data_IF_448273540814
#
_entry.id   IF_448273540814
#
_cell.length_a   1.000
_cell.length_b   1.000
_cell.length_c   1.000
_cell.angle_alpha   90.00
_cell.angle_beta   90.00
_cell.angle_gamma   90.00
#
_symmetry.space_group_name_H-M   'P 1'
#
loop_
_entity.id
_entity.type
_entity.pdbx_description
1 polymer ?
#
# COMPACT_ATOMS: atom_id res chain seq x y z
N UNK A 1 -29.17 5.94 -2.22
CA UNK A 1 -28.56 4.86 -1.77
C UNK A 1 -28.39 5.29 0.02
N UNK A 2 -28.40 3.89 0.51
CA UNK A 2 -28.02 4.02 2.29
C UNK A 2 -26.85 4.93 2.34
N UNK A 3 -27.24 6.08 3.54
CA UNK A 3 -26.34 6.03 4.17
C UNK A 3 -25.42 5.44 4.97
N UNK A 4 -23.85 5.43 4.49
CA UNK A 4 -22.99 4.13 5.12
C UNK A 4 -22.46 4.98 5.86
N UNK A 5 -22.68 4.50 7.74
CA UNK A 5 -21.91 5.12 9.01
C UNK A 5 -20.61 4.34 8.75
N UNK A 6 -19.76 5.65 9.11
CA UNK A 6 -18.28 5.18 9.12
C UNK A 6 -17.73 5.33 10.68
N UNK A 7 -17.06 4.68 11.13
CA UNK A 7 -16.83 4.60 12.74
C UNK A 7 -15.47 5.02 12.31
N UNK A 8 -14.77 6.45 13.33
CA UNK A 8 -13.43 6.82 13.23
C UNK A 8 -13.17 6.13 14.77
N UNK A 9 -11.72 5.56 14.44
CA UNK A 9 -10.99 5.50 16.45
C UNK A 9 -10.64 6.43 17.09
N UNK A 10 -9.96 6.48 17.86
CA UNK A 10 -9.85 7.72 18.72
C UNK A 10 -8.58 8.26 17.51
N UNK A 11 -7.65 7.56 17.57
CA UNK A 11 -6.58 7.91 16.63
C UNK A 11 -6.67 8.61 15.69
N UNK A 12 -7.75 8.25 14.92
CA UNK A 12 -8.32 8.89 13.75
C UNK A 12 -8.84 10.11 13.88
N UNK A 13 -9.74 10.27 14.65
CA UNK A 13 -10.36 11.74 15.38
C UNK A 13 -9.15 12.76 15.70
N UNK A 14 -8.25 12.16 16.82
CA UNK A 14 -6.86 12.84 17.00
C UNK A 14 -6.08 13.68 15.54
N UNK A 15 -5.97 12.78 15.03
CA UNK A 15 -4.97 12.85 13.68
C UNK A 15 -6.01 14.14 12.98
N UNK A 16 -7.43 14.03 12.90
CA UNK A 16 -8.12 15.15 12.21
C UNK A 16 -8.24 16.80 13.07
N UNK A 17 -8.32 16.51 14.69
CA UNK A 17 -8.35 17.41 15.27
C UNK A 17 -6.58 18.41 15.19
N UNK A 18 -5.94 17.43 15.02
CA UNK A 18 -4.74 18.24 15.16
C UNK A 18 -4.52 18.97 13.55
N UNK A 19 -5.48 18.73 13.14
CA UNK A 19 -5.10 19.57 11.24
C UNK A 19 -6.46 20.17 10.60
N UNK A 20 -7.41 20.42 11.97
CA UNK A 20 -8.70 21.18 11.82
C UNK A 20 -8.47 22.73 12.05
N UNK A 21 -8.96 23.63 11.75
CA UNK A 21 -9.04 24.87 13.00
C UNK A 21 -10.12 24.74 13.94
N UNK A 22 -10.02 25.49 14.86
CA UNK A 22 -10.82 25.18 16.62
C UNK A 22 -12.30 25.11 16.03
N UNK A 23 -12.54 23.97 16.38
CA UNK A 23 -13.80 23.26 16.13
C UNK A 23 -14.56 22.85 15.50
N UNK A 24 -14.27 22.67 13.89
CA UNK A 24 -15.15 22.63 13.06
C UNK A 24 -14.42 21.18 12.22
N UNK A 25 -14.78 19.89 12.64
CA UNK A 25 -13.72 18.33 11.69
C UNK A 25 -14.86 18.54 11.03
N UNK A 26 -14.57 18.50 9.55
CA UNK A 26 -15.58 18.61 8.46
C UNK A 26 -15.32 16.66 8.24
N UNK A 27 -15.98 15.94 9.07
CA UNK A 27 -15.37 14.38 8.71
C UNK A 27 -15.40 13.60 7.48
N UNK A 28 -16.40 14.27 6.55
CA UNK A 28 -16.82 13.35 5.27
C UNK A 28 -15.74 14.20 4.21
N UNK A 29 -15.51 15.77 4.25
CA UNK A 29 -14.37 16.00 3.81
C UNK A 29 -13.20 15.41 3.77
N UNK A 30 -13.07 15.93 5.21
CA UNK A 30 -11.42 15.06 5.34
C UNK A 30 -11.14 13.81 4.70
N UNK A 31 -12.29 11.99 5.24
CA UNK A 31 -12.30 11.51 4.63
C UNK A 31 -12.40 10.93 3.11
N UNK A 32 -13.06 11.99 2.27
CA UNK A 32 -12.80 12.08 0.70
C UNK A 32 -11.60 12.81 0.55
N UNK A 33 -11.19 13.73 0.84
CA UNK A 33 -9.68 14.17 0.43
C UNK A 33 -8.44 13.17 0.89
N UNK A 34 -8.48 12.86 1.90
CA UNK A 34 -7.71 11.53 2.08
C UNK A 34 -7.57 10.75 1.02
N UNK A 35 -9.02 9.92 0.52
CA UNK A 35 -8.88 9.32 -0.57
C UNK A 35 -8.20 9.83 -1.94
N UNK A 36 -8.67 10.82 -2.25
CA UNK A 36 -7.87 11.53 -3.32
C UNK A 36 -6.72 11.83 -3.27
N UNK A 37 -5.67 11.92 -2.16
CA UNK A 37 -4.45 12.22 -1.82
C UNK A 37 -3.78 10.64 -1.91
N UNK A 38 -4.47 9.73 -1.40
CA UNK A 38 -4.05 8.03 -1.36
C UNK A 38 -4.16 8.00 -3.01
N UNK A 39 -4.95 8.12 -3.77
CA UNK A 39 -5.42 7.79 -5.15
C UNK A 39 -4.46 8.66 -6.31
N UNK A 40 -3.69 10.21 -5.72
CA UNK A 40 -3.23 10.90 -6.34
C UNK A 40 -1.64 10.33 -6.75
N UNK A 41 -1.55 9.75 -5.11
CA UNK A 41 -0.17 9.03 -4.40
C UNK A 41 0.30 7.98 -5.12
N UNK A 42 -0.50 7.22 -5.31
CA UNK A 42 -1.01 5.71 -5.92
C UNK A 42 -0.27 5.72 -7.57
N UNK A 43 -0.96 6.81 -8.22
CA UNK A 43 -0.56 6.77 -9.68
C UNK A 43 0.30 7.75 -9.68
N UNK A 44 0.62 8.70 -9.11
CA UNK A 44 1.74 9.47 -9.32
C UNK A 44 3.29 8.73 -9.08
N UNK A 45 3.20 8.05 -7.56
CA UNK A 45 4.08 7.28 -7.39
C UNK A 45 4.46 5.91 -7.65
N UNK A 46 3.91 5.42 -8.81
CA UNK A 46 3.54 4.12 -9.55
C UNK A 46 5.35 3.86 -9.93
N UNK A 47 6.06 3.02 -9.09
CA UNK A 47 7.58 3.37 -10.02
C UNK A 47 7.28 1.77 -11.11
N UNK A 48 8.19 2.67 -11.98
CA UNK A 48 8.89 1.74 -13.00
C UNK A 48 9.40 0.62 -12.86
N UNK A 49 8.74 -0.58 -12.68
CA UNK A 49 8.85 -2.25 -12.60
C UNK A 49 8.24 -2.90 -13.95
N UNK A 50 9.23 -3.32 -14.66
CA UNK A 50 8.93 -4.57 -15.91
C UNK A 50 8.16 -5.25 -15.46
N UNK A 51 6.91 -5.76 -16.55
CA UNK A 51 5.82 -6.85 -16.94
C UNK A 51 6.57 -8.44 -15.40
N UNK A 52 7.41 -8.97 -15.37
CA UNK A 52 7.90 -10.05 -15.19
C UNK A 52 7.66 -9.74 -13.36
N UNK A 53 8.02 -8.29 -13.09
CA UNK A 53 8.45 -7.87 -11.86
C UNK A 53 6.93 -7.55 -10.93
N UNK A 54 6.33 -7.18 -11.77
CA UNK A 54 4.87 -6.74 -11.69
C UNK A 54 4.08 -8.44 -11.23
N UNK A 55 4.59 -9.05 -12.73
CA UNK A 55 3.75 -10.69 -11.96
C UNK A 55 4.37 -10.82 -11.05
N UNK A 56 5.41 -10.91 -10.66
CA UNK A 56 6.17 -11.59 -9.23
C UNK A 56 5.48 -10.59 -7.67
N UNK A 57 5.18 -9.65 -8.09
CA UNK A 57 4.21 -8.62 -6.79
C UNK A 57 3.03 -9.16 -6.57
N UNK A 58 2.45 -9.72 -7.67
CA UNK A 58 0.87 -9.81 -7.78
C UNK A 58 1.28 -11.29 -7.08
N UNK A 59 1.71 -11.81 -7.77
CA UNK A 59 2.24 -13.86 -7.08
C UNK A 59 2.59 -13.65 -5.02
N UNK A 60 3.05 -12.66 -4.96
CA UNK A 60 3.52 -12.44 -3.35
C UNK A 60 2.75 -12.27 -2.65
N UNK A 61 1.48 -11.38 -2.95
CA UNK A 61 0.39 -10.90 -2.45
C UNK A 61 -0.87 -11.64 -2.88
N UNK A 62 -1.25 -12.73 -3.91
CA UNK A 62 -1.45 -13.75 -4.01
C UNK A 62 -2.23 -14.15 -2.98
N UNK A 63 -3.66 -14.50 -2.97
CA UNK A 63 -4.86 -14.71 -1.37
C UNK A 63 -4.00 -13.72 -0.25
N UNK A 64 -3.94 -12.75 -0.03
CA UNK A 64 -3.49 -11.97 0.86
C UNK A 64 -4.47 -10.91 1.03
N UNK A 65 -4.87 -10.83 2.55
CA UNK A 65 -6.12 -9.72 2.99
C UNK A 65 -5.36 -8.34 2.77
N UNK A 66 -5.41 -7.42 1.40
CA UNK A 66 -5.17 -6.34 1.20
C UNK A 66 -6.07 -5.25 1.86
N UNK A 67 -6.86 -5.52 2.14
CA UNK A 67 -7.86 -4.66 2.73
C UNK A 67 -7.39 -3.94 4.22
N UNK A 68 -6.13 -4.49 4.95
CA UNK A 68 -5.20 -3.87 6.37
C UNK A 68 -4.22 -3.50 5.23
N UNK A 69 -3.45 -2.55 5.40
CA UNK A 69 -2.19 -2.36 5.16
C UNK A 69 -1.23 -2.10 6.37
N UNK A 70 -0.19 -3.72 6.59
CA UNK A 70 0.62 -3.04 7.54
C UNK A 70 1.73 -1.94 7.65
N UNK A 71 1.59 -1.59 8.47
CA UNK A 71 2.72 -0.45 8.75
C UNK A 71 4.37 -0.59 9.54
N UNK A 72 5.33 -0.40 9.29
CA UNK A 72 5.91 0.24 7.89
C UNK A 72 5.95 -0.69 6.81
N UNK A 73 5.52 -0.34 5.65
CA UNK A 73 5.31 -0.83 4.73
C UNK A 73 6.92 -1.75 4.15
N UNK A 74 6.91 -2.79 3.65
CA UNK A 74 8.02 -3.93 3.76
C UNK A 74 8.12 -4.57 2.73
N UNK A 75 7.77 -4.34 1.32
CA UNK A 75 8.03 -5.44 -0.08
C UNK A 75 8.97 -5.92 -0.24
N UNK A 76 10.61 -5.65 0.48
CA UNK A 76 11.70 -6.62 0.15
C UNK A 76 11.44 -7.63 1.19
N UNK A 77 11.04 -7.06 2.42
CA UNK A 77 10.35 -8.61 3.40
C UNK A 77 9.45 -9.56 3.17
N UNK A 78 8.42 -8.99 2.39
CA UNK A 78 7.46 -9.56 2.09
C UNK A 78 7.63 -10.45 0.66
N UNK A 79 8.80 -9.98 0.23
CA UNK A 79 9.26 -11.16 -1.26
C UNK A 79 10.29 -12.50 -0.51
N UNK A 80 11.30 -12.23 0.81
CA UNK A 80 11.62 -13.02 1.48
C UNK A 80 11.41 -14.06 1.86
N UNK A 81 10.00 -13.39 2.88
CA UNK A 81 8.58 -14.46 3.72
C UNK A 81 8.11 -15.25 2.86
N UNK A 82 7.46 -14.56 1.61
CA UNK A 82 6.58 -15.18 0.17
C UNK A 82 7.97 -16.97 -0.10
N UNK A 83 9.16 -16.30 -0.46
CA UNK A 83 9.84 -17.66 -0.77
C UNK A 83 10.51 -18.51 0.62
N UNK A 84 10.17 -17.87 1.63
CA UNK A 84 10.90 -18.87 2.87
C UNK A 84 12.22 -18.38 2.95
N UNK A 85 12.97 -17.39 2.66
CA UNK A 85 14.64 -16.73 2.25
C UNK A 85 14.19 -16.51 3.42
N UNK A 86 15.57 -16.45 4.32
CA UNK A 86 16.49 -15.28 5.30
C UNK A 86 17.21 -14.09 4.29
N UNK A 87 18.05 -14.29 3.90
CA UNK A 87 18.47 -13.42 2.70
C UNK A 87 18.55 -13.41 1.57
N UNK A 88 18.57 -12.33 0.63
CA UNK A 88 18.38 -12.27 -0.47
C UNK A 88 19.40 -12.63 -1.60
N UNK A 89 20.66 -13.42 -0.63
CA UNK A 89 21.26 -14.34 -1.62
C UNK A 89 21.19 -16.00 -1.87
N UNK A 90 20.14 -16.09 -1.11
CA UNK A 90 19.51 -17.50 -1.03
C UNK A 90 18.18 -17.80 -1.97
N UNK A 91 17.95 -16.27 -2.47
CA UNK A 91 16.85 -16.53 -3.93
C UNK A 91 17.96 -16.23 -5.70
N UNK A 92 16.97 -16.42 -6.52
CA UNK A 92 17.61 -16.37 -8.07
C UNK A 92 18.01 -14.70 -7.85
N UNK A 93 18.45 -14.77 -9.00
CA UNK A 93 19.16 -13.06 -9.36
C UNK A 93 18.42 -12.15 -9.70
N UNK A 94 17.06 -12.44 -10.25
CA UNK A 94 16.10 -12.09 -10.65
C UNK A 94 15.13 -11.44 -9.48
N UNK A 95 14.67 -12.51 -8.47
CA UNK A 95 14.38 -11.93 -7.46
C UNK A 95 15.24 -11.07 -6.56
N UNK A 96 16.64 -10.89 -5.94
CA UNK A 96 17.71 -10.57 -5.30
C UNK A 96 17.51 -8.58 -6.10
N UNK A 97 17.60 -8.41 -7.46
CA UNK A 97 17.66 -7.23 -8.13
C UNK A 97 15.91 -6.49 -8.13
N UNK A 98 15.30 -7.28 -7.87
CA UNK A 98 13.48 -7.15 -7.63
C UNK A 98 13.79 -6.48 -6.12
N UNK A 99 14.13 -6.99 -4.94
CA UNK A 99 14.49 -7.20 -3.50
C UNK A 99 15.53 -5.56 -3.64
N UNK A 100 16.30 -5.57 -4.58
CA UNK A 100 17.27 -4.34 -3.86
C UNK A 100 16.14 -2.77 -5.00
N UNK A 101 15.45 -2.96 -5.71
CA UNK A 101 14.60 -1.86 -6.44
C UNK A 101 13.55 -1.78 -4.97
N UNK A 102 13.41 -2.43 -4.50
CA UNK A 102 11.78 -2.10 -3.20
C UNK A 102 12.64 -1.68 -2.15
N UNK A 103 13.82 -2.14 -2.09
CA UNK A 103 14.63 -1.43 -0.86
C UNK A 103 14.55 0.16 -1.08
N UNK A 104 15.46 0.32 -2.15
CA UNK A 104 15.53 1.62 -2.53
C UNK A 104 14.27 2.41 -2.72
N UNK A 105 13.21 2.09 -2.60
CA UNK A 105 11.75 2.37 -3.01
C UNK A 105 11.52 3.75 -1.76
N UNK A 106 10.79 4.49 -2.11
CA UNK A 106 9.98 5.32 -0.96
C UNK A 106 9.02 5.15 -0.51
N UNK A 107 8.36 5.70 1.23
CA UNK A 107 7.16 5.09 1.41
C UNK A 107 6.06 5.16 0.53
N UNK A 108 6.01 6.12 -0.43
CA UNK A 108 5.11 6.45 -1.23
C UNK A 108 5.23 5.24 -2.18
N UNK A 109 6.23 5.68 -2.81
CA UNK A 109 6.15 4.25 -4.08
C UNK A 109 6.06 2.81 -3.59
N UNK A 110 6.29 2.64 -2.33
CA UNK A 110 6.03 0.95 -1.61
C UNK A 110 4.56 1.52 -1.52
N UNK A 111 3.93 2.20 -1.01
CA UNK A 111 2.08 2.27 -0.89
C UNK A 111 1.32 2.44 -2.16
N UNK A 112 1.73 2.65 -3.47
CA UNK A 112 1.72 2.68 -4.93
C UNK A 112 1.69 1.27 -5.15
N UNK A 113 2.69 0.37 -4.89
CA UNK A 113 2.82 -0.76 -5.37
C UNK A 113 1.88 -1.67 -4.55
N UNK A 114 1.63 -1.16 -3.29
CA UNK A 114 0.39 -2.49 -2.70
C UNK A 114 -0.78 -2.23 -3.23
N UNK A 115 -0.97 -1.02 -3.69
CA UNK A 115 -2.24 -0.58 -3.62
C UNK A 115 -2.49 -0.95 -5.22
N UNK A 116 -1.45 -0.87 -6.51
CA UNK A 116 -1.45 -1.76 -7.75
C UNK A 116 -1.90 -3.02 -7.12
N UNK A 117 -0.80 -3.57 -6.53
CA UNK A 117 -1.40 -5.40 -6.30
C UNK A 117 -2.78 -5.50 -6.07
N UNK A 118 -3.37 -4.85 -4.86
CA UNK A 118 -4.97 -4.56 -4.51
C UNK A 118 -5.88 -4.07 -5.40
N UNK A 119 -5.91 -3.32 -6.54
CA UNK A 119 -6.81 -3.10 -7.45
C UNK A 119 -6.61 -4.07 -8.47
N UNK A 120 -5.52 -4.73 -8.74
CA UNK A 120 -5.31 -6.07 -9.97
C UNK A 120 -6.24 -7.24 -9.20
N UNK A 121 -5.82 -7.24 -7.99
CA UNK A 121 -6.56 -9.05 -7.21
C UNK A 121 -8.10 -8.33 -6.96
N UNK A 122 -8.80 -7.46 -7.10
CA UNK A 122 -9.86 -7.01 -7.03
C UNK A 122 -10.86 -6.85 -8.27
N UNK A 123 -10.17 -6.91 -9.39
CA UNK A 123 -10.47 -7.12 -10.56
C UNK A 123 -10.74 -8.10 -10.75
N UNK A 124 -9.85 -9.51 -10.17
CA UNK A 124 -9.93 -10.84 -10.33
C UNK A 124 -11.43 -11.47 -9.90
N UNK A 125 -12.25 -10.95 -8.84
CA UNK A 125 -13.16 -11.11 -7.74
C UNK A 125 -14.59 -10.87 -8.93
#
# INVERSE_FOLDING_TARGET
MPQKSIHYSDASAAYLAARSPEGAINWSGATNNAFAILAYIAEDEKPDLSNQEWEEIYNIYAGSDLSRIALPINLAADVLDHYGATLPSDLPEELRQLIEKLHKMTSAQKFAVLDAARVFWAAQE
#
